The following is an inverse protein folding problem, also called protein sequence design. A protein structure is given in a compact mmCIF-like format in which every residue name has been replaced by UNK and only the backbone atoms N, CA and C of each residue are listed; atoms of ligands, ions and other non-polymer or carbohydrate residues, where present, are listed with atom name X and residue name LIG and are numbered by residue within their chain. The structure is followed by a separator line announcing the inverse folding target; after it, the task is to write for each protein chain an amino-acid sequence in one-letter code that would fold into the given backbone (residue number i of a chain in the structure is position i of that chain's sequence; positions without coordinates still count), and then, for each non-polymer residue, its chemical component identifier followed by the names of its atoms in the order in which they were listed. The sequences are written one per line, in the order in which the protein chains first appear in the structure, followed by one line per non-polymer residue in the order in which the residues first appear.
data_IF_866414370636
#
_entry.id   IF_866414370636
#
_cell.length_a   1.000
_cell.length_b   1.000
_cell.length_c   1.000
_cell.angle_alpha   90.00
_cell.angle_beta   90.00
_cell.angle_gamma   90.00
#
_symmetry.space_group_name_H-M   'P 1'
#
loop_
_entity.id
_entity.type
_entity.pdbx_description
1 polymer ?
#
# COMPACT_ATOMS: atom_id res chain seq x y z
N UNK A 1 -17.64 16.32 -10.17
CA UNK A 1 -16.61 14.92 -10.20
C UNK A 1 -15.23 15.12 -10.53
N UNK A 2 -14.72 15.80 -11.29
CA UNK A 2 -13.13 16.48 -11.15
C UNK A 2 -12.18 16.62 -9.80
N UNK A 3 -12.89 17.50 -9.39
CA UNK A 3 -12.23 17.97 -7.87
C UNK A 3 -12.20 16.94 -7.02
N UNK A 4 -13.70 15.88 -6.89
CA UNK A 4 -13.58 14.90 -5.86
C UNK A 4 -12.54 13.71 -6.84
N UNK A 5 -12.70 13.55 -7.82
CA UNK A 5 -11.83 12.32 -8.11
C UNK A 5 -10.26 12.60 -7.71
N UNK A 6 -9.90 13.50 -7.84
CA UNK A 6 -8.61 14.62 -7.68
C UNK A 6 -8.05 14.29 -5.88
N UNK A 7 -9.23 14.69 -5.23
CA UNK A 7 -9.22 14.38 -3.90
C UNK A 7 -9.11 12.87 -3.31
N UNK A 8 -10.11 11.95 -3.76
CA UNK A 8 -10.36 10.82 -4.03
C UNK A 8 -8.50 9.83 -4.08
N UNK A 9 -7.83 9.81 -5.59
CA UNK A 9 -6.66 9.55 -5.48
C UNK A 9 -5.73 9.81 -5.00
N UNK A 10 -5.78 10.92 -4.05
CA UNK A 10 -4.45 11.38 -3.44
C UNK A 10 -4.49 11.12 -1.64
N UNK A 11 -5.60 11.97 -1.36
CA UNK A 11 -6.14 12.29 -0.20
C UNK A 11 -5.69 10.75 1.06
N UNK A 12 -6.57 9.81 0.56
CA UNK A 12 -6.37 8.30 1.13
C UNK A 12 -4.93 8.19 1.73
N UNK A 13 -4.05 8.20 0.52
CA UNK A 13 -2.95 7.62 0.83
C UNK A 13 -2.20 8.89 2.29
N UNK A 14 -2.42 10.19 1.75
CA UNK A 14 -1.76 10.81 3.01
C UNK A 14 -2.61 10.91 4.47
N UNK A 15 -3.61 9.99 4.64
CA UNK A 15 -4.65 9.27 5.82
C UNK A 15 -4.19 8.20 6.10
N UNK A 16 -3.28 7.41 5.28
CA UNK A 16 -2.79 6.12 5.79
C UNK A 16 -1.46 6.32 6.56
N UNK A 17 -1.19 7.71 5.83
CA UNK A 17 0.49 7.70 6.78
C UNK A 17 0.44 8.34 8.14
N UNK A 18 -0.76 9.53 7.81
CA UNK A 18 -0.95 9.69 9.69
C UNK A 18 -1.43 8.81 10.31
N UNK A 19 -2.32 7.57 9.78
CA UNK A 19 -3.04 7.25 11.45
C UNK A 19 -1.87 6.00 11.12
N UNK A 20 -0.76 5.81 10.56
CA UNK A 20 0.33 4.84 10.68
C UNK A 20 1.32 5.96 11.94
N UNK A 21 1.36 6.67 11.84
CA UNK A 21 2.33 8.02 12.38
C UNK A 21 1.54 7.71 13.82
N UNK A 22 0.24 8.33 14.00
CA UNK A 22 -0.55 8.24 14.90
C UNK A 22 -0.93 7.08 15.83
N UNK A 23 -0.93 5.63 15.28
CA UNK A 23 -0.73 4.87 16.22
C UNK A 23 0.67 4.07 16.60
N UNK A 24 1.67 4.21 15.78
CA UNK A 24 2.98 4.73 16.47
C UNK A 24 3.28 5.46 17.25
N UNK A 25 2.84 6.31 17.56
CA UNK A 25 3.11 7.50 18.73
C UNK A 25 2.25 6.95 19.95
N UNK A 26 1.09 6.63 19.82
CA UNK A 26 0.20 6.02 20.75
C UNK A 26 0.56 4.97 21.34
N UNK A 27 0.83 3.69 20.33
CA UNK A 27 1.29 2.36 20.96
C UNK A 27 2.94 2.32 21.14
N UNK A 28 3.57 3.06 20.66
CA UNK A 28 5.22 2.95 20.72
C UNK A 28 5.79 1.71 20.09
N UNK A 29 4.99 1.25 19.18
CA UNK A 29 5.37 -0.48 18.87
C UNK A 29 6.27 -0.25 17.27
N UNK A 30 7.74 -0.39 17.86
CA UNK A 30 9.03 -0.12 17.06
C UNK A 30 8.46 -1.18 15.97
N UNK A 31 8.25 -2.67 16.62
CA UNK A 31 7.81 -3.68 15.36
C UNK A 31 6.64 -3.15 13.96
N UNK A 32 5.56 -2.51 14.28
CA UNK A 32 4.61 -2.01 13.37
C UNK A 32 5.55 -1.03 12.46
N UNK A 33 6.83 -0.09 13.08
CA UNK A 33 7.17 0.64 12.22
C UNK A 33 8.15 -0.20 11.43
N UNK A 34 9.06 -0.89 11.79
CA UNK A 34 9.59 -2.16 11.20
C UNK A 34 9.10 -2.77 9.76
N UNK A 35 8.13 -3.64 10.25
CA UNK A 35 7.29 -4.11 9.73
C UNK A 35 6.89 -3.80 8.34
N UNK A 36 6.05 -2.17 8.46
CA UNK A 36 5.59 -1.51 7.40
C UNK A 36 6.57 -0.73 7.23
N UNK A 37 8.11 -0.71 7.21
CA UNK A 37 8.77 -0.44 6.43
C UNK A 37 9.46 -1.39 5.18
N UNK A 38 9.94 -2.47 5.86
CA UNK A 38 10.48 -3.65 5.07
C UNK A 38 8.97 -4.02 4.15
N UNK A 39 7.71 -3.75 4.42
CA UNK A 39 6.65 -4.56 3.70
C UNK A 39 7.00 -3.40 2.25
N UNK A 40 6.90 -2.09 2.80
CA UNK A 40 6.45 -0.77 1.68
C UNK A 40 7.68 -0.96 0.66
N UNK A 41 9.18 -1.03 1.44
CA UNK A 41 10.33 -1.35 0.83
C UNK A 41 10.62 -2.65 -0.26
N UNK A 42 9.92 -3.94 -0.04
CA UNK A 42 10.15 -4.64 -0.81
C UNK A 42 8.98 -4.65 -1.75
N UNK A 43 7.95 -4.48 -1.29
CA UNK A 43 6.63 -4.13 -2.56
C UNK A 43 7.45 -2.84 -3.71
N UNK A 44 7.67 -2.02 -2.96
CA UNK A 44 8.16 -1.12 -3.91
C UNK A 44 8.92 -1.33 -4.84
N UNK A 45 10.02 -2.34 -5.03
CA UNK A 45 11.24 -2.46 -5.59
C UNK A 45 10.36 -3.86 -6.45
N UNK A 46 9.20 -4.67 -5.58
CA UNK A 46 9.09 -5.48 -6.42
C UNK A 46 8.14 -5.07 -7.42
N UNK A 47 7.50 -3.84 -7.46
CA UNK A 47 6.46 -3.20 -8.02
C UNK A 47 7.41 -2.53 -9.68
N UNK A 48 8.34 -1.98 -9.03
CA UNK A 48 9.52 -1.34 -10.13
C UNK A 48 10.10 -2.64 -10.74
N UNK A 49 10.47 -3.62 -10.54
CA UNK A 49 11.08 -4.72 -10.79
C UNK A 49 9.81 -5.79 -11.83
N UNK A 50 8.69 -5.28 -11.60
CA UNK A 50 7.51 -5.79 -12.34
C UNK A 50 7.37 -4.66 -13.60
N UNK A 51 7.23 -3.71 -13.35
CA UNK A 51 7.06 -2.77 -14.28
C UNK A 51 8.11 -2.56 -15.67
N UNK A 52 9.22 -3.08 -15.30
CA UNK A 52 10.57 -3.36 -16.01
C UNK A 52 10.36 -4.61 -17.01
N UNK A 53 9.63 -5.83 -16.39
CA UNK A 53 9.74 -7.17 -17.05
C UNK A 53 8.42 -7.41 -17.71
N UNK A 54 7.44 -6.34 -17.23
CA UNK A 54 6.63 -6.31 -18.12
C UNK A 54 5.61 -4.82 -17.69
N UNK A 55 6.02 -4.28 -19.06
CA UNK A 55 5.53 -2.89 -19.44
C UNK A 55 3.93 -2.83 -19.44
N UNK A 56 3.27 -1.89 -18.45
CA UNK A 56 1.67 -2.00 -19.12
C UNK A 56 1.30 -0.49 -19.36
N UNK A 57 1.19 -0.01 -20.58
CA UNK A 57 1.33 1.27 -20.78
C UNK A 57 0.09 1.77 -20.07
N UNK A 58 -0.01 2.80 -19.53
CA UNK A 58 -1.18 4.02 -19.02
C UNK A 58 -2.25 4.08 -19.65
N UNK A 59 -3.51 4.29 -19.08
CA UNK A 59 -5.03 4.66 -20.49
C UNK A 59 -4.47 5.61 -20.91
N UNK A 60 -4.11 6.43 -20.49
CA UNK A 60 -3.85 8.02 -20.90
C UNK A 60 -2.97 7.76 -22.54
N UNK A 61 -2.10 6.66 -22.38
CA UNK A 61 -1.53 6.85 -23.83
C UNK A 61 -2.06 6.05 -24.64
N UNK A 62 -3.38 5.86 -24.47
CA UNK A 62 -3.97 4.76 -25.66
C UNK A 62 -4.92 6.11 -26.15
N UNK A 63 -4.93 6.27 -27.62
CA UNK A 63 -6.16 7.21 -28.43
C UNK A 63 -7.37 7.38 -27.95
N UNK A 64 -7.78 8.65 -27.77
CA UNK A 64 -9.38 8.85 -27.38
C UNK A 64 -8.97 9.01 -25.54
N UNK A 65 -8.09 8.48 -24.79
CA UNK A 65 -8.35 8.43 -23.45
C UNK A 65 -7.50 9.62 -23.25
N UNK A 66 -8.01 10.61 -22.19
CA UNK A 66 -7.32 11.65 -22.07
C UNK A 66 -7.04 11.62 -20.17
N UNK A 67 -5.98 12.02 -19.59
CA UNK A 67 -5.60 11.64 -18.35
C UNK A 67 -6.32 13.33 -18.22
N UNK A 68 -6.58 13.23 -16.65
CA UNK A 68 -7.20 14.52 -16.11
C UNK A 68 -6.13 15.07 -15.04
N UNK A 69 -4.49 14.39 -15.26
CA UNK A 69 -3.87 14.82 -13.73
C UNK A 69 -2.91 14.88 -14.96
N UNK A 70 -1.39 15.40 -14.70
CA UNK A 70 -0.30 15.10 -15.27
C UNK A 70 0.27 13.96 -14.67
N UNK A 71 0.69 13.27 -15.49
CA UNK A 71 1.46 11.89 -14.77
C UNK A 71 2.69 11.55 -15.72
N UNK A 72 4.04 10.44 -15.60
CA UNK A 72 4.43 10.32 -16.03
C UNK A 72 4.22 9.28 -16.66
N UNK A 73 5.04 8.96 -17.84
CA UNK A 73 4.96 7.57 -18.95
C UNK A 73 5.21 6.55 -18.37
N UNK A 74 5.36 6.50 -17.13
CA UNK A 74 5.68 4.90 -16.49
C UNK A 74 4.93 3.58 -16.56
N UNK A 75 5.26 2.25 -16.35
CA UNK A 75 4.14 1.14 -16.66
C UNK A 75 3.10 2.02 -15.57
N UNK A 76 1.93 1.41 -16.00
CA UNK A 76 0.58 1.43 -14.80
C UNK A 76 0.61 0.64 -13.63
N UNK A 77 0.96 -0.82 -14.18
CA UNK A 77 0.93 -2.15 -13.37
C UNK A 77 2.14 -2.52 -12.56
N UNK A 78 2.20 -3.03 -11.28
CA UNK A 78 1.04 -2.35 -10.27
C UNK A 78 0.83 -1.02 -9.87
N UNK A 79 -0.20 -0.39 -9.36
CA UNK A 79 -0.46 0.92 -8.80
C UNK A 79 0.42 1.09 -7.57
N UNK A 80 1.34 1.88 -7.43
CA UNK A 80 2.06 2.41 -6.60
C UNK A 80 1.66 2.66 -5.03
N UNK A 81 0.53 3.98 -5.55
CA UNK A 81 0.01 4.31 -4.39
C UNK A 81 -0.68 3.89 -3.62
N UNK A 82 -1.63 2.89 -4.26
CA UNK A 82 -2.86 1.40 -3.90
C UNK A 82 -1.67 0.42 -3.06
N UNK A 83 -0.40 0.07 -3.68
CA UNK A 83 0.17 -0.67 -3.01
C UNK A 83 1.11 -0.40 -2.06
N UNK A 84 1.11 1.04 -1.42
CA UNK A 84 1.35 1.91 -0.31
C UNK A 84 0.70 1.79 0.28
N UNK A 85 -0.53 2.09 -0.05
CA UNK A 85 -1.90 2.32 1.00
C UNK A 85 -2.48 1.01 2.02
N UNK A 86 -2.65 -0.06 0.90
CA UNK A 86 -2.88 -1.41 1.11
C UNK A 86 -1.55 -2.24 1.75
N UNK A 87 -0.39 -2.00 1.51
CA UNK A 87 1.05 -2.29 2.44
C UNK A 87 0.41 -1.85 3.88
N UNK A 88 0.36 -0.21 3.99
CA UNK A 88 0.32 0.04 5.56
C UNK A 88 -0.73 -0.57 6.39
N UNK A 89 -2.31 -0.97 5.19
CA UNK A 89 -3.45 -1.65 6.05
C UNK A 89 -2.93 -3.20 6.60
N UNK A 90 -2.40 -3.52 5.26
CA UNK A 90 -2.38 -4.86 5.01
C UNK A 90 -1.26 -5.56 6.71
N UNK A 91 -0.18 -4.36 7.13
CA UNK A 91 0.61 -4.41 8.35
C UNK A 91 -0.47 -3.89 9.85
N UNK A 92 -0.96 -2.92 9.55
CA UNK A 92 -1.88 -2.61 10.64
C UNK A 92 -3.09 -3.66 11.11
N UNK A 93 -3.72 -4.80 9.61
CA UNK A 93 -4.51 -5.83 9.81
C UNK A 93 -3.95 -7.09 10.66
N UNK A 94 -2.71 -7.03 10.78
CA UNK A 94 -1.48 -8.57 10.80
C UNK A 94 -1.57 -8.20 12.63
N UNK A 95 -2.13 -7.23 13.27
CA UNK A 95 -2.33 -6.80 14.79
C UNK A 95 -3.39 -6.79 15.27
N UNK A 96 -3.30 -7.41 16.43
CA UNK A 96 -5.08 -7.60 17.09
C UNK A 96 -5.56 -6.07 17.20
N UNK A 97 -4.49 -5.21 18.21
CA UNK A 97 -4.80 -3.70 18.86
C UNK A 97 -5.18 -2.68 17.32
N UNK A 98 -4.36 -3.21 16.49
CA UNK A 98 -4.85 -1.79 15.19
C UNK A 98 -5.43 -2.54 14.22
N UNK A 99 -5.90 -4.08 14.20
CA UNK A 99 -6.97 -4.78 13.12
C UNK A 99 -8.11 -3.62 12.56
N UNK A 100 -8.90 -2.93 13.64
CA UNK A 100 -10.39 -2.27 13.20
C UNK A 100 -9.09 -0.83 12.16
N UNK A 101 -8.85 -0.60 12.76
CA UNK A 101 -8.11 0.75 12.26
C UNK A 101 -7.30 0.02 10.51
N UNK A 102 -6.81 -0.98 10.72
CA UNK A 102 -6.32 -1.06 9.40
C UNK A 102 -7.43 -1.48 8.60
N UNK A 103 -7.89 -1.95 9.07
CA UNK A 103 -9.41 -2.28 8.19
C UNK A 103 -10.34 -1.44 7.37
N UNK A 104 -10.34 0.00 8.54
CA UNK A 104 -10.72 1.32 7.85
C UNK A 104 -9.98 1.63 7.15
N UNK A 105 -8.68 1.31 7.21
CA UNK A 105 -7.56 2.20 6.30
C UNK A 105 -8.08 1.07 4.77
N UNK A 106 -7.74 -0.17 4.81
CA UNK A 106 -7.99 -0.95 3.71
C UNK A 106 -9.29 -0.03 3.01
N UNK A 107 -10.52 -0.10 3.44
CA UNK A 107 -11.92 0.52 2.92
C UNK A 107 -11.83 1.91 2.05
N UNK A 108 -10.35 2.39 2.51
CA UNK A 108 -10.36 4.13 1.96
C UNK A 108 -9.41 3.57 0.87
N UNK A 109 -9.19 2.26 0.80
CA UNK A 109 -8.32 2.11 -0.89
C UNK A 109 -9.17 1.95 -2.08
N UNK A 110 -11.05 1.79 -2.01
CA UNK A 110 -11.34 1.73 -2.94
C UNK A 110 -12.12 2.93 -3.30
N UNK A 111 -12.78 4.08 -2.57
CA UNK A 111 -12.30 5.06 -3.03
C UNK A 111 -11.27 6.33 -3.80
N UNK A 112 -9.93 5.62 -3.64
CA UNK A 112 -8.56 6.12 -4.41
C UNK A 112 -8.40 5.69 -5.57
N UNK A 113 -8.81 3.68 -5.51
CA UNK A 113 -8.55 3.15 -6.38
C UNK A 113 -9.73 3.79 -7.68
N UNK A 114 -11.01 4.00 -6.88
CA UNK A 114 -11.69 4.27 -8.16
C UNK A 114 -11.20 5.94 -8.40
N UNK A 115 -10.79 7.15 -7.79
CA UNK A 115 -10.07 8.10 -8.06
C UNK A 115 -9.50 7.96 -9.72
N UNK A 116 -8.35 6.99 -9.53
CA UNK A 116 -7.15 7.24 -10.05
C UNK A 116 -7.73 6.42 -11.59
N UNK A 117 -8.71 5.48 -11.50
CA UNK A 117 -9.32 4.80 -12.87
C UNK A 117 -9.93 6.20 -13.34
N UNK A 118 -10.85 7.13 -12.54
CA UNK A 118 -11.09 7.88 -13.24
C UNK A 118 -10.42 9.22 -13.80
N UNK A 119 -9.59 9.19 -13.21
CA UNK A 119 -7.94 10.22 -13.64
C UNK A 119 -7.88 9.67 -15.11
N UNK A 120 -7.80 8.47 -15.59
CA UNK A 120 -7.25 7.73 -16.35
C UNK A 120 -5.45 7.45 -16.42
N UNK A 121 -5.26 7.27 -15.62
CA UNK A 121 -3.96 7.13 -15.06
C UNK A 121 -3.59 5.40 -14.36
N UNK A 122 -4.72 4.71 -14.68
CA UNK A 122 -4.54 3.44 -14.38
C UNK A 122 -6.07 2.15 -14.74
N UNK A 123 -5.51 1.27 -14.93
CA UNK A 123 -6.99 0.42 -15.09
C UNK A 123 -7.22 -0.43 -13.91
N UNK A 124 -8.67 -0.86 -14.01
CA UNK A 124 -8.88 -1.65 -12.53
C UNK A 124 -8.18 -2.68 -12.33
N UNK A 125 -7.34 -3.43 -13.25
CA UNK A 125 -6.32 -4.43 -13.19
C UNK A 125 -5.03 -4.15 -12.28
N UNK A 126 -4.67 -2.60 -12.74
CA UNK A 126 -3.41 -2.27 -11.54
C UNK A 126 -3.87 -2.19 -10.26
N UNK A 127 -5.41 -2.00 -9.83
CA UNK A 127 -5.50 -2.03 -8.61
C UNK A 127 -5.58 -3.68 -7.91
N UNK A 128 -5.85 -4.51 -8.62
CA UNK A 128 -6.08 -5.88 -7.89
C UNK A 128 -4.65 -6.34 -8.03
N UNK A 129 -3.52 -5.71 -8.87
CA UNK A 129 -2.03 -6.31 -8.81
C UNK A 129 -1.66 -5.54 -7.40
N UNK A 130 -2.07 -4.07 -7.32
CA UNK A 130 -1.69 -3.83 -5.80
C UNK A 130 -2.19 -4.53 -5.00
N UNK A 131 -3.41 -4.67 -4.84
CA UNK A 131 -3.77 -5.12 -3.17
C UNK A 131 -2.99 -6.67 -3.10
N UNK A 132 -2.77 -7.57 -4.30
CA UNK A 132 -2.18 -8.60 -4.30
C UNK A 132 -0.71 -8.46 -3.52
N UNK A 133 0.29 -7.75 -3.99
CA UNK A 133 1.18 -7.32 -3.71
C UNK A 133 1.44 -6.86 -2.27
N UNK A 134 0.52 -5.87 -1.51
CA UNK A 134 0.70 -5.34 -0.58
C UNK A 134 0.08 -6.40 0.00
N UNK A 135 -0.90 -7.25 -0.16
CA UNK A 135 -1.40 -8.60 0.82
C UNK A 135 -0.62 -9.52 0.98
N UNK A 136 0.40 -9.90 0.25
CA UNK A 136 1.75 -10.39 0.10
C UNK A 136 2.70 -10.13 1.20
N UNK A 137 3.52 -8.86 0.63
CA UNK A 137 4.60 -8.30 1.31
C UNK A 137 3.91 -7.77 2.63
N UNK A 138 2.93 -7.19 3.23
CA UNK A 138 2.36 -7.45 4.15
C UNK A 138 1.83 -8.27 5.13
N UNK A 139 2.05 -9.56 4.97
CA UNK A 139 1.70 -10.70 5.33
C UNK A 139 3.05 -11.43 5.96
N UNK A 140 4.00 -11.19 4.58
CA UNK A 140 5.52 -11.82 5.18
C UNK A 140 6.43 -10.41 6.20
N UNK A 141 5.66 -9.67 5.96
CA UNK A 141 6.75 -8.85 6.91
C UNK A 141 5.93 -8.92 8.44
N UNK A 142 5.04 -8.89 8.47
CA UNK A 142 4.32 -9.02 9.67
C UNK A 142 4.50 -10.93 10.50
N UNK A 143 5.00 -11.72 9.82
CA UNK A 143 5.10 -13.30 9.99
C UNK A 143 6.46 -13.41 10.18
N UNK A 144 7.52 -12.50 9.60
CA UNK A 144 8.87 -12.76 10.32
C UNK A 144 8.64 -11.42 11.57
N UNK A 145 8.15 -10.76 11.52
CA UNK A 145 8.23 -9.89 12.97
C UNK A 145 7.46 -10.65 13.89
N UNK A 146 6.18 -11.29 13.87
CA UNK A 146 5.59 -12.20 14.93
C UNK A 146 7.11 -13.78 15.52
N UNK A 147 7.72 -13.80 14.25
CA UNK A 147 8.96 -14.88 14.58
C UNK A 147 10.30 -14.44 15.40
N UNK A 148 10.58 -13.24 14.27
CA UNK A 148 11.55 -12.73 15.45
C UNK A 148 11.36 -12.04 17.27
N UNK A 149 10.30 -11.63 17.14
CA UNK A 149 9.74 -11.31 18.56
C UNK A 149 9.39 -12.72 19.32
N UNK A 150 9.36 -13.98 19.25
CA UNK A 150 9.37 -15.10 20.13
C UNK A 150 10.87 -15.27 19.82
N UNK A 151 11.59 -15.72 19.34
CA UNK A 151 12.87 -16.39 18.90
C UNK A 151 13.95 -15.39 20.49
N UNK A 152 13.60 -13.91 20.42
CA UNK A 152 14.01 -13.02 21.48
C UNK A 152 13.75 -13.27 22.64
N UNK A 153 13.04 -13.71 22.95
CA UNK A 153 11.75 -14.02 24.17
C UNK A 153 11.74 -15.22 24.41
N UNK A 154 12.63 -16.55 24.15
CA UNK A 154 13.19 -17.71 24.37
C UNK A 154 14.75 -17.67 24.81
N UNK A 155 15.23 -17.01 23.90
CA UNK A 155 16.92 -16.65 23.96
C UNK A 155 16.75 -15.73 25.33
N UNK A 156 16.04 -15.36 25.95
CA UNK A 156 16.11 -14.78 27.24
C UNK A 156 15.59 -15.18 28.54
N UNK A 157 14.51 -16.44 28.46
CA UNK A 157 14.63 -17.33 29.73
C UNK A 157 15.45 -18.27 29.93
N UNK A 158 16.24 -18.35 28.53
CA UNK A 158 17.72 -19.50 29.11
C UNK A 158 18.85 -18.88 29.78
N UNK A 159 19.11 -17.41 29.66
CA UNK A 159 19.72 -16.35 30.00
C UNK A 159 19.86 -15.93 31.65
#
# INVERSE_FOLDING_TARGET
MLVVSKAFAVVPLFLSYAVLLLVLLVTRAKGILVEAVAALSLALVFNWFLGRVWYQPRPFLTPGVQAWVHHAATSSFPSDHLTIHWCIAGVLIGHRRTRVIGVAVALLGLPMAWGRIYLGVHYPGDMLGAALVAACFASVAVFIGRKSASWLRLGARDS
#
